data_IF_550331133646
#
_entry.id   IF_550331133646
#
_cell.length_a   1.000
_cell.length_b   1.000
_cell.length_c   1.000
_cell.angle_alpha   90.00
_cell.angle_beta   90.00
_cell.angle_gamma   90.00
#
_symmetry.space_group_name_H-M   'P 1'
#
loop_
_entity.id
_entity.type
_entity.pdbx_description
1 polymer ?
#
# COMPACT_ATOMS: atom_id res chain seq x y z
N UNK A 1 -27.52 85.14 -9.49
CA UNK A 1 -28.85 84.80 -9.50
C UNK A 1 -29.31 84.02 -10.68
N UNK A 2 -30.29 82.92 -10.06
CA UNK A 2 -30.89 81.89 -11.35
C UNK A 2 -30.15 80.29 -11.08
N UNK A 3 -30.26 79.81 -10.08
CA UNK A 3 -30.32 78.39 -9.82
C UNK A 3 -30.82 77.54 -10.63
N UNK A 4 -30.54 76.86 -11.60
CA UNK A 4 -31.18 75.12 -11.74
C UNK A 4 -30.55 73.67 -11.28
N UNK A 5 -31.38 73.39 -10.64
CA UNK A 5 -31.48 71.60 -10.36
C UNK A 5 -31.58 70.93 -11.41
N UNK A 6 -30.51 70.46 -11.54
CA UNK A 6 -30.83 68.45 -12.22
C UNK A 6 -30.28 67.77 -11.39
N UNK A 7 -31.42 67.06 -11.30
CA UNK A 7 -31.41 65.69 -10.50
C UNK A 7 -31.39 64.24 -11.25
N UNK A 8 -30.68 63.31 -11.10
CA UNK A 8 -30.79 61.93 -11.60
C UNK A 8 -31.09 61.49 -13.05
N UNK A 9 -30.27 61.08 -13.95
CA UNK A 9 -30.23 59.23 -13.62
C UNK A 9 -28.87 58.50 -14.10
N UNK A 10 -27.83 58.47 -13.31
CA UNK A 10 -26.79 57.50 -14.28
C UNK A 10 -27.58 55.76 -14.71
N UNK A 11 -27.51 55.68 -15.60
CA UNK A 11 -27.88 54.30 -15.76
C UNK A 11 -26.43 53.74 -15.48
N UNK A 12 -26.50 52.90 -14.73
CA UNK A 12 -25.59 51.80 -13.57
C UNK A 12 -25.87 50.56 -14.32
N UNK A 13 -25.26 50.65 -16.03
CA UNK A 13 -24.62 49.56 -16.41
C UNK A 13 -23.69 48.35 -15.10
N UNK A 14 -23.98 47.53 -14.30
CA UNK A 14 -23.59 46.65 -13.38
C UNK A 14 -23.73 45.86 -14.43
N UNK A 15 -22.46 45.54 -14.88
CA UNK A 15 -21.84 44.55 -16.04
C UNK A 15 -22.11 43.16 -14.73
N UNK A 16 -22.92 42.39 -14.67
CA UNK A 16 -22.76 41.03 -13.51
C UNK A 16 -21.54 40.20 -14.53
N UNK A 17 -20.49 40.60 -13.57
CA UNK A 17 -19.40 39.32 -14.35
C UNK A 17 -20.41 37.93 -13.97
N UNK A 18 -20.87 37.18 -14.39
CA UNK A 18 -21.86 35.80 -13.82
C UNK A 18 -20.28 34.88 -14.40
N UNK A 19 -19.90 34.92 -12.86
CA UNK A 19 -18.71 33.74 -12.79
C UNK A 19 -19.86 32.37 -12.34
N UNK A 20 -19.88 31.77 -13.71
CA UNK A 20 -20.27 30.33 -13.51
C UNK A 20 -19.36 29.57 -12.26
N UNK A 21 -19.75 29.97 -11.35
CA UNK A 21 -19.55 29.15 -10.07
C UNK A 21 -19.91 27.84 -11.13
N UNK A 22 -18.77 26.94 -11.60
CA UNK A 22 -19.35 25.54 -11.95
C UNK A 22 -19.62 24.94 -11.05
N UNK A 23 -20.21 24.49 -10.22
CA UNK A 23 -19.88 23.59 -9.17
C UNK A 23 -20.25 21.69 -9.69
N UNK A 24 -18.70 21.87 -9.76
CA UNK A 24 -17.89 20.02 -10.03
C UNK A 24 -19.10 19.18 -8.84
N UNK A 25 -19.60 19.28 -7.81
CA UNK A 25 -19.53 18.53 -6.59
C UNK A 25 -20.86 17.31 -7.40
N UNK A 26 -21.87 17.85 -8.01
CA UNK A 26 -23.00 17.07 -8.53
C UNK A 26 -22.10 15.89 -9.19
N UNK A 27 -21.35 16.82 -10.58
CA UNK A 27 -20.72 15.98 -11.76
C UNK A 27 -19.34 14.90 -10.33
N UNK A 28 -18.53 15.19 -9.95
CA UNK A 28 -17.74 14.30 -9.13
C UNK A 28 -18.19 13.64 -8.13
N UNK A 29 -19.77 13.32 -7.49
CA UNK A 29 -20.43 12.75 -6.87
C UNK A 29 -21.11 11.50 -7.24
N UNK A 30 -21.06 11.88 -8.74
CA UNK A 30 -21.73 10.92 -9.24
C UNK A 30 -20.83 9.95 -10.24
N UNK A 31 -19.25 10.92 -10.65
CA UNK A 31 -18.11 9.84 -11.34
C UNK A 31 -17.60 9.13 -10.12
N UNK A 32 -18.04 9.45 -8.76
CA UNK A 32 -16.98 8.23 -7.62
C UNK A 32 -17.94 7.35 -7.74
N UNK A 33 -19.57 7.71 -7.70
CA UNK A 33 -20.32 6.67 -7.70
C UNK A 33 -20.26 5.64 -8.26
N UNK A 34 -19.64 5.84 -9.79
CA UNK A 34 -19.78 4.97 -10.91
C UNK A 34 -18.70 4.11 -10.82
N UNK A 35 -17.27 4.97 -10.42
CA UNK A 35 -16.41 4.16 -9.79
C UNK A 35 -16.56 3.23 -8.57
N UNK A 36 -16.65 3.69 -7.78
CA UNK A 36 -17.02 2.54 -6.30
C UNK A 36 -17.82 1.24 -7.28
N UNK A 37 -18.66 1.54 -7.71
CA UNK A 37 -19.55 0.19 -8.18
C UNK A 37 -18.98 -0.19 -9.02
N UNK A 38 -17.84 0.00 -10.18
CA UNK A 38 -16.97 -0.32 -11.36
C UNK A 38 -16.01 -1.31 -10.73
N UNK A 39 -15.49 -0.68 -9.44
CA UNK A 39 -14.44 -1.39 -8.39
C UNK A 39 -14.91 -2.79 -7.49
N UNK A 40 -15.72 -2.14 -7.13
CA UNK A 40 -17.18 -3.36 -6.43
C UNK A 40 -17.25 -4.70 -7.34
N UNK A 41 -17.54 -4.66 -8.68
CA UNK A 41 -18.11 -5.03 -9.22
C UNK A 41 -16.23 -6.39 -9.63
N UNK A 42 -14.79 -5.95 -10.18
CA UNK A 42 -13.90 -6.05 -10.61
C UNK A 42 -13.73 -7.12 -9.13
N UNK A 43 -13.90 -6.47 -7.28
CA UNK A 43 -13.32 -7.36 -6.87
C UNK A 43 -13.87 -8.32 -6.84
N UNK A 44 -14.95 -8.78 -7.08
CA UNK A 44 -16.21 -9.89 -7.16
C UNK A 44 -15.83 -10.96 -8.03
N UNK A 45 -15.26 -10.61 -9.27
CA UNK A 45 -14.91 -10.68 -10.62
C UNK A 45 -12.98 -11.95 -10.60
N UNK A 46 -12.21 -11.18 -10.19
CA UNK A 46 -10.78 -10.90 -10.40
C UNK A 46 -10.44 -11.70 -8.99
N UNK A 47 -10.74 -11.01 -7.95
CA UNK A 47 -9.93 -11.20 -6.39
C UNK A 47 -10.43 -12.36 -5.70
N UNK A 48 -11.34 -13.46 -6.03
CA UNK A 48 -12.42 -14.70 -5.73
C UNK A 48 -12.93 -13.24 -4.28
N UNK A 49 -13.45 -12.57 -4.72
CA UNK A 49 -14.61 -12.21 -3.59
C UNK A 49 -14.26 -11.38 -2.56
N UNK A 50 -14.77 -11.35 -1.51
CA UNK A 50 -14.54 -10.49 0.03
C UNK A 50 -13.44 -10.83 0.74
N UNK A 51 -13.02 -11.96 0.90
CA UNK A 51 -11.96 -12.12 1.87
C UNK A 51 -10.31 -12.32 1.65
N UNK A 52 -9.67 -11.70 1.87
CA UNK A 52 -7.96 -11.97 1.76
C UNK A 52 -7.64 -12.99 1.92
N UNK A 53 -6.55 -13.74 1.53
CA UNK A 53 -6.20 -14.71 2.07
C UNK A 53 -6.17 -14.96 3.34
N UNK A 54 -4.99 -16.08 4.47
CA UNK A 54 -4.48 -15.89 5.48
C UNK A 54 -3.18 -16.55 5.52
N UNK A 55 -2.63 -16.19 6.24
CA UNK A 55 -1.37 -16.88 6.49
C UNK A 55 -1.24 -17.39 7.65
N UNK A 56 -0.62 -19.01 6.87
CA UNK A 56 -0.28 -19.81 8.01
C UNK A 56 0.49 -19.53 9.51
N UNK A 57 -0.28 -19.75 10.51
CA UNK A 57 0.15 -19.76 11.49
C UNK A 57 0.08 -18.31 11.88
N UNK A 58 0.10 -17.33 11.53
CA UNK A 58 -0.08 -15.81 11.78
C UNK A 58 -1.65 -15.40 12.42
N UNK A 59 -1.08 -14.61 13.07
CA UNK A 59 -2.31 -13.49 13.34
C UNK A 59 -2.37 -11.78 12.77
N UNK A 60 -3.20 -11.75 11.78
CA UNK A 60 -3.31 -10.24 11.47
C UNK A 60 -3.79 -9.40 11.84
N UNK A 61 -3.41 -8.01 12.34
CA UNK A 61 -4.05 -6.71 12.54
C UNK A 61 -3.53 -5.85 11.82
N UNK A 62 -4.86 -5.03 11.02
CA UNK A 62 -4.35 -3.71 10.61
C UNK A 62 -4.71 -2.28 10.94
N UNK A 63 -4.34 -1.15 10.39
CA UNK A 63 -4.41 0.42 11.32
C UNK A 63 -4.42 1.00 9.38
N UNK A 64 -5.32 1.44 9.08
CA UNK A 64 -5.53 1.86 8.25
C UNK A 64 -5.11 1.05 7.09
N UNK A 65 -4.12 1.90 5.86
CA UNK A 65 -2.96 0.97 5.44
C UNK A 65 -1.83 0.08 5.77
N UNK A 66 -1.74 0.46 7.20
CA UNK A 66 -0.43 -0.89 7.24
C UNK A 66 -1.04 -2.46 8.00
N UNK A 67 -0.79 -3.11 7.62
CA UNK A 67 -0.78 -4.73 7.88
C UNK A 67 0.13 -5.32 9.07
N UNK A 68 -0.09 -5.63 10.09
CA UNK A 68 0.81 -6.63 11.08
C UNK A 68 0.30 -7.54 10.83
N UNK A 69 1.74 -8.88 10.38
CA UNK A 69 1.68 -9.84 11.13
C UNK A 69 2.37 -10.46 12.58
N UNK A 70 1.68 -11.15 13.09
CA UNK A 70 2.43 -11.69 14.32
C UNK A 70 2.50 -13.27 14.38
N UNK A 71 3.86 -13.86 14.76
CA UNK A 71 4.14 -15.56 14.97
C UNK A 71 4.57 -15.67 15.97
N UNK A 72 4.63 -16.25 16.96
CA UNK A 72 5.39 -17.43 17.76
C UNK A 72 6.17 -18.57 16.92
N UNK A 73 7.38 -18.92 17.35
CA UNK A 73 8.32 -19.76 16.68
C UNK A 73 9.74 -20.36 17.68
N UNK A 74 8.98 -21.46 18.09
CA UNK A 74 9.43 -21.60 19.88
C UNK A 74 9.61 -20.37 20.48
N UNK A 75 10.57 -20.12 21.00
CA UNK A 75 11.08 -18.77 21.71
C UNK A 75 11.03 -17.42 21.45
N UNK A 76 10.87 -17.60 19.72
CA UNK A 76 10.91 -16.39 19.18
C UNK A 76 9.32 -15.75 18.84
N UNK A 77 9.39 -14.15 18.79
CA UNK A 77 8.40 -13.88 18.36
C UNK A 77 8.66 -13.01 16.91
N UNK A 78 7.97 -13.33 16.00
CA UNK A 78 8.16 -12.98 14.87
C UNK A 78 6.88 -11.99 14.71
N UNK A 79 7.17 -10.17 14.37
CA UNK A 79 6.43 -9.36 13.30
C UNK A 79 6.88 -9.48 11.98
N UNK A 80 5.78 -9.30 11.55
CA UNK A 80 6.01 -8.95 9.97
C UNK A 80 5.05 -7.25 10.26
N UNK A 81 5.54 -6.61 9.40
CA UNK A 81 4.68 -5.10 9.04
C UNK A 81 4.76 -4.75 7.59
N UNK A 82 4.19 -4.71 6.69
CA UNK A 82 4.15 -3.75 5.05
C UNK A 82 2.93 -2.99 5.23
N UNK A 83 3.15 -1.51 4.52
CA UNK A 83 1.86 -0.83 4.16
C UNK A 83 1.60 -0.81 2.37
N UNK A 84 0.50 -0.77 2.39
CA UNK A 84 0.15 -0.57 0.98
C UNK A 84 -0.33 0.67 0.51
N UNK A 85 0.36 1.36 0.63
CA UNK A 85 0.51 2.88 0.41
C UNK A 85 1.31 2.69 -0.88
N UNK A 86 0.66 3.19 -2.15
CA UNK A 86 1.99 3.44 -2.89
C UNK A 86 2.65 1.84 -3.79
N UNK A 87 1.73 1.03 -3.21
CA UNK A 87 2.69 -0.48 -3.39
C UNK A 87 2.04 -1.34 -4.64
N UNK A 88 0.89 -0.17 -5.78
CA UNK A 88 0.55 -1.45 -6.84
C UNK A 88 1.44 -0.85 -8.20
N UNK A 89 2.39 -2.67 -8.38
CA UNK A 89 3.06 -2.11 -9.39
C UNK A 89 2.25 -2.35 -11.05
N UNK A 90 2.36 -1.45 -12.28
CA UNK A 90 1.59 -1.76 -12.84
C UNK A 90 2.53 -1.70 -14.01
N UNK A 91 2.67 -2.99 -14.37
CA UNK A 91 3.59 -3.17 -15.80
C UNK A 91 3.51 -2.39 -16.63
N UNK A 92 3.75 -1.42 -16.64
CA UNK A 92 4.07 -0.18 -18.12
C UNK A 92 4.53 -0.51 -18.98
N UNK A 93 5.28 -1.91 -19.34
CA UNK A 93 6.15 -2.72 -20.55
C UNK A 93 5.11 -3.52 -21.75
N UNK A 94 3.65 -3.41 -21.63
CA UNK A 94 3.66 -4.11 -22.81
C UNK A 94 2.67 -3.36 -24.00
N UNK A 95 4.08 -2.37 -24.70
CA UNK A 95 3.56 -1.43 -25.96
C UNK A 95 4.26 -2.35 -26.64
N UNK A 96 3.85 -4.04 -26.40
CA UNK A 96 4.14 -4.89 -28.07
C UNK A 96 2.76 -5.41 -28.87
N UNK A 97 2.38 -4.72 -29.86
CA UNK A 97 1.55 -5.40 -30.64
C UNK A 97 1.45 -6.81 -31.18
N UNK A 98 1.15 -7.95 -30.19
CA UNK A 98 0.56 -9.10 -30.83
C UNK A 98 -0.11 -9.80 -29.58
N UNK A 99 -1.08 -9.39 -29.31
CA UNK A 99 -1.97 -10.61 -28.29
C UNK A 99 -3.21 -10.10 -27.91
N UNK A 100 -4.51 -9.93 -27.67
CA UNK A 100 -5.67 -10.18 -27.35
C UNK A 100 -5.51 -10.96 -26.19
N UNK A 101 -4.21 -10.76 -24.96
CA UNK A 101 -4.29 -11.09 -24.11
C UNK A 101 -5.03 -10.21 -22.93
N UNK A 102 -5.38 -10.43 -21.75
CA UNK A 102 -5.82 -9.76 -20.68
C UNK A 102 -4.82 -8.38 -20.05
N UNK A 103 -6.03 -7.64 -20.33
CA UNK A 103 -4.81 -6.60 -19.37
C UNK A 103 -4.36 -6.59 -18.06
N UNK A 104 -2.88 -6.65 -17.93
CA UNK A 104 -2.23 -7.26 -16.76
C UNK A 104 -2.94 -6.62 -15.56
N UNK A 105 -3.77 -7.39 -14.61
CA UNK A 105 -4.09 -7.07 -13.14
C UNK A 105 -3.30 -6.39 -12.38
N UNK A 106 -2.96 -5.43 -11.92
CA UNK A 106 -2.59 -4.77 -11.36
C UNK A 106 -2.10 -5.63 -9.81
N UNK A 107 -1.04 -5.83 -9.35
CA UNK A 107 -0.59 -6.11 -8.07
C UNK A 107 0.03 -5.13 -7.06
N UNK A 108 0.04 -5.62 -5.86
CA UNK A 108 0.50 -4.97 -4.57
C UNK A 108 1.97 -5.72 -4.67
N UNK A 109 3.35 -4.73 -4.50
CA UNK A 109 4.43 -5.30 -3.92
C UNK A 109 5.01 -4.47 -3.21
N UNK A 110 4.44 -4.25 -2.13
CA UNK A 110 4.83 -3.39 -0.92
C UNK A 110 5.93 -4.10 -0.02
N UNK A 111 6.98 -2.90 -0.22
CA UNK A 111 8.05 -3.67 0.80
C UNK A 111 7.68 -4.06 2.18
N UNK A 112 8.43 -4.80 3.09
CA UNK A 112 8.43 -5.13 4.24
C UNK A 112 9.10 -5.12 4.85
N UNK A 113 8.87 -5.54 6.28
CA UNK A 113 9.89 -5.76 7.25
C UNK A 113 9.91 -7.19 8.22
N UNK A 114 11.02 -7.70 8.79
CA UNK A 114 10.46 -8.69 9.55
C UNK A 114 11.54 -8.45 10.90
N UNK A 115 11.13 -8.45 11.74
CA UNK A 115 11.69 -8.71 13.15
C UNK A 115 11.61 -9.96 13.97
N UNK A 116 12.83 -10.31 14.51
CA UNK A 116 12.52 -11.91 15.25
C UNK A 116 13.14 -11.54 16.59
N UNK A 117 12.43 -11.39 17.31
CA UNK A 117 12.42 -10.88 18.70
C UNK A 117 13.20 -11.90 19.74
N UNK A 118 14.33 -12.26 20.50
CA UNK A 118 14.77 -13.12 21.02
C UNK A 118 15.41 -12.90 22.65
N UNK A 119 14.86 -12.81 23.54
CA UNK A 119 15.47 -12.28 25.01
C UNK A 119 15.11 -10.58 24.74
N UNK A 120 16.41 -9.79 25.12
CA UNK A 120 16.28 -8.38 25.11
C UNK A 120 16.73 -7.69 23.75
N UNK A 121 16.76 -8.41 22.73
CA UNK A 121 17.35 -8.26 21.17
C UNK A 121 16.02 -8.51 20.12
N UNK A 122 16.05 -7.85 18.97
CA UNK A 122 15.64 -8.32 17.88
C UNK A 122 16.24 -8.13 16.44
N UNK A 123 16.09 -9.09 15.73
CA UNK A 123 16.94 -9.13 14.47
C UNK A 123 15.83 -8.49 13.55
N UNK A 124 16.11 -7.50 12.72
CA UNK A 124 15.63 -6.85 12.06
C UNK A 124 15.83 -6.68 10.58
N UNK A 125 14.95 -7.16 9.48
CA UNK A 125 15.39 -6.89 8.02
C UNK A 125 14.43 -6.33 7.23
N UNK A 126 14.93 -5.27 6.75
CA UNK A 126 14.00 -4.37 5.15
C UNK A 126 13.91 -5.42 4.06
N UNK A 127 12.97 -5.48 3.61
CA UNK A 127 12.78 -6.39 2.23
C UNK A 127 11.64 -5.98 1.31
N UNK A 128 12.38 -5.75 0.28
CA UNK A 128 11.38 -5.61 -0.95
C UNK A 128 10.99 -7.14 -1.65
N UNK A 129 9.40 -6.51 -2.14
CA UNK A 129 9.24 -7.93 -2.50
C UNK A 129 9.36 -7.81 -4.18
N UNK A 130 9.90 -8.92 -4.92
CA UNK A 130 10.08 -8.82 -6.00
C UNK A 130 9.70 -9.96 -6.87
N UNK A 131 9.40 -10.04 -8.11
CA UNK A 131 9.04 -11.17 -8.89
C UNK A 131 10.03 -12.00 -9.19
N UNK A 132 9.76 -13.40 -9.13
CA UNK A 132 10.92 -14.53 -8.98
C UNK A 132 11.43 -14.65 -10.58
N UNK A 133 13.00 -14.35 -10.90
CA UNK A 133 13.41 -14.38 -11.84
C UNK A 133 13.61 -15.92 -12.53
N UNK A 134 13.19 -17.04 -11.57
CA UNK A 134 13.29 -18.35 -12.09
C UNK A 134 11.78 -18.96 -13.06
N UNK A 135 10.88 -18.32 -12.15
CA UNK A 135 9.55 -18.69 -12.08
C UNK A 135 8.40 -17.64 -12.66
N UNK A 136 8.02 -17.43 -13.73
CA UNK A 136 6.96 -16.23 -13.98
C UNK A 136 5.72 -16.75 -13.08
N UNK A 137 5.18 -15.29 -12.33
CA UNK A 137 4.07 -15.69 -11.56
C UNK A 137 4.43 -16.08 -10.71
N UNK A 138 5.27 -16.36 -9.61
CA UNK A 138 5.89 -16.46 -8.70
C UNK A 138 6.73 -14.97 -7.89
N UNK A 139 7.07 -15.15 -6.36
CA UNK A 139 7.82 -14.05 -5.95
C UNK A 139 8.49 -14.19 -5.07
N UNK A 140 9.13 -13.27 -5.17
CA UNK A 140 10.58 -14.29 -4.06
C UNK A 140 10.54 -12.39 -3.21
N UNK A 141 11.70 -12.27 -2.40
CA UNK A 141 12.53 -11.26 -1.74
C UNK A 141 13.91 -10.67 -1.69
N UNK A 142 13.94 -9.17 -1.29
CA UNK A 142 15.74 -8.89 -1.34
C UNK A 142 15.18 -8.26 -0.29
N UNK A 143 16.50 -8.73 0.66
CA UNK A 143 16.76 -8.08 1.73
C UNK A 143 17.27 -6.77 1.18
N UNK A 144 16.87 -5.45 2.13
CA UNK A 144 17.77 -4.17 1.42
C UNK A 144 18.55 -4.04 2.44
N UNK A 145 17.96 -3.85 4.13
CA UNK A 145 18.85 -3.96 5.10
C UNK A 145 18.75 -4.99 5.97
N UNK A 146 19.33 -4.80 7.04
CA UNK A 146 19.28 -5.79 8.00
C UNK A 146 20.40 -5.28 9.40
N UNK A 147 19.99 -5.52 10.44
CA UNK A 147 20.47 -5.23 11.67
C UNK A 147 19.81 -5.67 13.16
N UNK A 148 20.73 -5.74 14.06
CA UNK A 148 20.63 -5.90 15.48
C UNK A 148 20.29 -4.59 16.41
N UNK A 149 18.28 -4.75 16.96
CA UNK A 149 18.08 -3.90 18.08
C UNK A 149 17.69 -3.94 18.70
N UNK A 150 17.54 -3.14 20.59
CA UNK A 150 16.92 -3.99 21.53
C UNK A 150 15.39 -4.24 21.47
N UNK A 151 15.00 -5.31 22.01
CA UNK A 151 13.83 -5.62 22.10
C UNK A 151 12.54 -4.55 22.24
N UNK A 152 11.66 -4.26 20.97
CA UNK A 152 10.25 -3.54 21.27
C UNK A 152 9.83 -3.22 22.84
N UNK A 153 9.41 -1.84 23.19
CA UNK A 153 9.36 -1.88 24.44
C UNK A 153 7.58 -1.41 24.40
N UNK A 154 6.90 -2.28 24.90
CA UNK A 154 5.62 -2.46 24.32
C UNK A 154 4.90 -1.66 22.76
N UNK A 155 4.41 -0.93 22.79
CA UNK A 155 3.71 -0.41 21.23
C UNK A 155 4.94 0.48 20.66
N UNK A 156 6.19 0.98 21.02
CA UNK A 156 7.79 1.57 20.64
C UNK A 156 8.32 0.44 20.16
N UNK A 157 8.60 0.63 18.84
CA UNK A 157 8.76 -0.21 17.66
C UNK A 157 9.70 0.79 17.35
N UNK A 158 10.47 2.12 17.45
CA UNK A 158 11.34 2.95 17.04
C UNK A 158 12.76 2.33 17.52
N UNK A 159 13.57 2.24 16.60
CA UNK A 159 14.91 1.89 16.19
C UNK A 159 15.81 3.62 16.65
N UNK A 160 16.86 3.67 17.64
CA UNK A 160 17.68 4.82 17.92
C UNK A 160 18.82 4.98 16.47
N UNK A 161 18.68 5.78 15.77
CA UNK A 161 19.20 6.13 15.15
C UNK A 161 20.94 5.55 15.05
N UNK A 162 21.45 5.53 16.11
CA UNK A 162 22.66 5.18 16.52
C UNK A 162 22.77 3.49 16.14
N UNK A 163 21.84 2.58 16.12
CA UNK A 163 21.93 1.56 15.85
C UNK A 163 22.62 1.07 14.39
N UNK A 164 24.03 0.83 14.22
CA UNK A 164 24.38 0.21 12.42
C UNK A 164 23.39 -0.52 12.24
N UNK A 165 23.22 -0.30 10.81
CA UNK A 165 22.51 -1.48 9.81
C UNK A 165 23.96 -1.17 8.72
N UNK A 166 23.34 -2.61 8.03
CA UNK A 166 24.25 -2.84 7.03
C UNK A 166 23.06 -3.53 5.64
N UNK A 167 23.75 -2.59 4.42
CA UNK A 167 22.65 -3.42 2.77
C UNK A 167 22.96 -4.51 2.80
N UNK A 168 21.64 -5.25 2.81
CA UNK A 168 22.00 -6.70 2.53
C UNK A 168 22.71 -7.03 0.71
N UNK A 169 23.27 -6.38 0.16
CA UNK A 169 23.73 -5.88 -1.04
C UNK A 169 25.61 -6.22 -1.20
N UNK A 170 26.02 -6.28 0.06
CA UNK A 170 27.40 -6.56 0.44
C UNK A 170 27.85 -7.55 1.20
N UNK A 171 26.27 -8.51 1.61
CA UNK A 171 27.24 -9.67 2.45
C UNK A 171 27.85 -11.05 1.63
N UNK A 172 28.76 -11.14 2.68
CA UNK A 172 29.32 -12.90 2.13
C UNK A 172 28.25 -13.64 1.95
N UNK A 173 28.68 -14.41 0.77
CA UNK A 173 27.89 -15.48 -0.33
C UNK A 173 27.54 -16.53 1.05
N UNK A 174 28.26 -16.95 1.73
CA UNK A 174 28.25 -18.14 2.96
C UNK A 174 27.27 -17.79 3.66
N UNK A 175 27.03 -16.44 4.13
CA UNK A 175 26.24 -15.55 4.91
C UNK A 175 25.14 -15.50 4.35
N UNK A 176 24.97 -14.90 3.05
CA UNK A 176 23.43 -14.73 2.41
C UNK A 176 22.81 -15.95 2.50
N UNK A 177 23.35 -17.29 2.13
CA UNK A 177 22.10 -18.33 2.24
C UNK A 177 22.06 -19.10 3.47
N UNK A 178 23.12 -18.58 4.56
CA UNK A 178 22.72 -19.18 6.03
C UNK A 178 21.36 -18.22 6.30
N UNK A 179 21.64 -16.34 6.20
CA UNK A 179 20.87 -16.06 6.90
C UNK A 179 19.75 -15.20 6.12
N UNK A 180 20.03 -14.91 5.29
CA UNK A 180 18.40 -14.85 4.45
C UNK A 180 17.75 -15.92 3.42
N UNK A 181 18.21 -16.68 3.64
CA UNK A 181 17.42 -17.91 3.17
C UNK A 181 17.01 -19.12 3.87
N UNK A 182 18.04 -19.72 4.14
CA UNK A 182 17.64 -20.87 5.14
C UNK A 182 17.43 -20.60 6.55
N UNK A 183 17.77 -19.39 7.25
CA UNK A 183 17.15 -19.14 8.61
C UNK A 183 15.67 -17.85 8.44
N UNK A 184 15.60 -17.36 7.73
CA UNK A 184 13.85 -17.15 7.18
C UNK A 184 13.08 -18.15 6.48
N UNK A 185 13.58 -18.79 6.26
CA UNK A 185 12.72 -20.25 5.37
C UNK A 185 12.46 -20.63 6.68
N UNK A 186 13.49 -21.26 7.33
CA UNK A 186 12.66 -21.97 8.99
C UNK A 186 11.71 -21.32 9.88
N UNK A 187 11.51 -19.87 9.85
CA UNK A 187 10.29 -19.24 10.15
C UNK A 187 9.54 -19.10 9.68
N UNK A 188 9.19 -19.36 8.09
CA UNK A 188 8.01 -19.74 7.16
C UNK A 188 8.25 -18.71 6.28
N UNK A 189 9.46 -17.54 6.05
CA UNK A 189 9.28 -16.83 5.13
C UNK A 189 9.64 -17.30 3.62
N UNK A 190 8.98 -18.15 2.58
CA UNK A 190 9.30 -18.74 1.88
C UNK A 190 8.77 -18.23 0.55
N UNK A 191 8.90 -19.20 -0.68
CA UNK A 191 7.97 -18.49 -2.24
C UNK A 191 6.34 -18.44 -1.79
N UNK A 192 5.77 -19.42 -1.11
CA UNK A 192 4.56 -19.56 -0.56
C UNK A 192 3.74 -18.68 0.37
N UNK A 193 4.74 -18.01 0.88
CA UNK A 193 4.39 -16.93 2.35
C UNK A 193 4.74 -15.37 1.13
N UNK A 194 5.74 -15.69 0.11
CA UNK A 194 5.67 -14.49 -0.65
C UNK A 194 4.26 -14.15 -1.61
N UNK A 195 4.01 -15.33 -2.22
CA UNK A 195 2.53 -15.50 -3.10
C UNK A 195 1.38 -14.78 -2.44
N UNK A 196 1.51 -15.27 -1.25
CA UNK A 196 0.27 -15.12 0.00
C UNK A 196 -0.05 -13.47 0.02
N UNK A 197 1.68 -13.07 0.88
CA UNK A 197 1.70 -11.74 0.95
C UNK A 197 1.20 -10.61 -0.35
N UNK A 198 1.56 -11.00 -1.70
CA UNK A 198 1.27 -10.31 -3.21
C UNK A 198 -0.38 -10.65 -2.74
N UNK A 199 -1.04 -11.82 -2.92
CA UNK A 199 -2.28 -11.89 -2.84
C UNK A 199 -3.26 -10.98 -1.65
N UNK A 200 -2.76 -11.39 -0.64
CA UNK A 200 -3.40 -10.04 0.59
C UNK A 200 -2.93 -9.18 0.23
N UNK A 201 -2.03 -8.13 0.20
CA UNK A 201 -1.55 -7.06 -0.52
C UNK A 201 -2.14 -6.04 -1.29
N UNK A 202 -2.47 -6.86 -2.31
CA UNK A 202 -3.59 -6.69 -3.79
C UNK A 202 -4.72 -6.48 -2.95
N UNK A 203 -5.33 -7.71 -2.34
CA UNK A 203 -6.61 -7.36 -2.01
C UNK A 203 -6.88 -6.41 -1.11
N UNK A 204 -5.96 -6.15 0.22
CA UNK A 204 -5.70 -4.97 1.35
C UNK A 204 -6.18 -3.57 0.37
N UNK A 205 -5.21 -3.94 -0.22
CA UNK A 205 -5.08 -2.24 -1.36
C UNK A 205 -5.99 -1.90 -1.82
N UNK A 206 -6.88 -2.69 -2.58
CA UNK A 206 -8.00 -2.80 -3.43
C UNK A 206 -9.24 -1.60 -2.72
N UNK A 207 -9.00 -2.92 -1.06
CA UNK A 207 -10.04 -2.48 -0.18
C UNK A 207 -9.95 -1.20 0.34
N UNK A 208 -8.71 -0.87 0.47
CA UNK A 208 -8.30 0.55 0.82
C UNK A 208 -8.84 1.71 0.12
N UNK A 209 -8.49 1.38 -1.36
CA UNK A 209 -9.08 2.33 -2.50
C UNK A 209 -10.09 2.80 -2.49
N UNK A 210 -11.27 1.76 -2.52
CA UNK A 210 -12.69 1.73 -2.35
C UNK A 210 -13.16 2.58 -1.13
N UNK A 211 -12.52 2.36 -0.02
CA UNK A 211 -12.79 3.14 1.08
C UNK A 211 -12.43 4.32 1.23
N UNK A 212 -10.85 4.87 0.11
CA UNK A 212 -10.96 6.25 0.22
C UNK A 212 -11.57 7.02 -0.35
N UNK A 213 -12.02 6.15 -1.80
CA UNK A 213 -13.28 6.91 -2.77
C UNK A 213 -14.20 7.37 -1.99
N UNK A 214 -14.79 6.01 -1.16
CA UNK A 214 -16.00 6.62 -0.35
C UNK A 214 -15.84 7.58 0.97
N UNK A 215 -14.68 8.06 1.12
CA UNK A 215 -14.04 9.39 1.87
C UNK A 215 -14.36 10.26 1.36
N UNK A 216 -13.74 10.40 -0.06
CA UNK A 216 -13.68 11.35 -1.06
C UNK A 216 -15.18 11.88 -1.22
N UNK A 217 -16.13 10.74 -1.50
CA UNK A 217 -17.85 11.11 -1.91
C UNK A 217 -18.52 11.35 -0.58
N UNK A 218 -18.23 11.20 0.57
CA UNK A 218 -18.82 11.97 1.71
C UNK A 218 -18.49 13.46 1.97
N UNK A 219 -16.78 13.24 1.66
CA UNK A 219 -16.22 14.94 1.87
C UNK A 219 -16.99 16.20 1.13
N UNK A 220 -16.76 15.65 -0.61
CA UNK A 220 -17.34 16.12 -1.46
C UNK A 220 -19.14 16.59 -1.51
N UNK A 221 -19.79 15.52 -0.62
CA UNK A 221 -20.70 16.07 -0.14
C UNK A 221 -21.75 16.58 0.78
N UNK A 222 -20.71 16.84 1.66
CA UNK A 222 -20.84 17.75 2.67
C UNK A 222 -21.08 19.60 1.94
#
# INVERSE_FOLDING_TARGET
MLTVLLFWRVCGLFFKCVVLAFNVAPELTQALTREIQAEQQLSQENLGGSAAPSFHGFNITTKDAEVRLTKQHGKESILVVFNVNHSVDMDEGFEDEAQPEAAPVPVALPPFTVEITKGDERLCFHLDLVESVDVQGEYDFRVEEFYVAPAAKGADEDVASEVYASSGKYIDPDLHDLLFVRYLEERGFDAQFCKTLVAYATHYEHSQYVGLLNKIKAFVSK
#
